data_IF_232189599779
#
_entry.id   IF_232189599779
#
_cell.length_a   1.000
_cell.length_b   1.000
_cell.length_c   1.000
_cell.angle_alpha   90.00
_cell.angle_beta   90.00
_cell.angle_gamma   90.00
#
_symmetry.space_group_name_H-M   'P 1'
#
loop_
_entity.id
_entity.type
_entity.pdbx_description
1 polymer ?
#
# COMPACT_ATOMS: atom_id res chain seq x y z
N UNK A 1 -7.78 -15.24 -5.05
CA UNK A 1 -9.10 -14.12 -4.93
C UNK A 1 -9.96 -13.84 -6.35
N UNK A 2 -9.32 -14.06 -7.45
CA UNK A 2 -10.11 -14.09 -8.48
C UNK A 2 -11.46 -14.82 -8.79
N UNK A 3 -11.02 -16.08 -8.67
CA UNK A 3 -12.28 -17.08 -8.87
C UNK A 3 -13.39 -16.92 -7.95
N UNK A 4 -13.13 -16.49 -6.94
CA UNK A 4 -14.45 -16.19 -6.11
C UNK A 4 -15.10 -14.87 -5.86
N UNK A 5 -14.29 -13.49 -6.56
CA UNK A 5 -14.85 -12.49 -6.70
C UNK A 5 -15.64 -12.41 -7.84
N UNK A 6 -15.10 -13.15 -8.70
CA UNK A 6 -15.67 -13.23 -10.41
C UNK A 6 -17.04 -14.54 -9.99
N UNK A 7 -17.28 -15.24 -9.43
CA UNK A 7 -18.30 -15.73 -9.29
C UNK A 7 -19.46 -14.52 -8.33
N UNK A 8 -19.47 -13.93 -7.80
CA UNK A 8 -20.29 -12.83 -6.88
C UNK A 8 -19.84 -11.62 -8.10
N UNK A 9 -19.64 -11.47 -9.17
CA UNK A 9 -20.01 -10.73 -10.20
C UNK A 9 -19.21 -8.87 -9.63
N UNK A 10 -18.21 -9.17 -8.66
CA UNK A 10 -17.51 -8.00 -8.20
C UNK A 10 -16.57 -7.83 -9.39
N UNK A 11 -16.70 -6.08 -9.31
CA UNK A 11 -16.13 -5.77 -10.29
C UNK A 11 -14.61 -5.21 -10.07
N UNK A 12 -13.94 -5.48 -10.62
CA UNK A 12 -12.00 -5.21 -10.38
C UNK A 12 -11.49 -4.27 -9.61
N UNK A 13 -12.31 -2.84 -10.78
CA UNK A 13 -11.97 -1.66 -9.99
C UNK A 13 -12.71 -1.02 -8.30
N UNK A 14 -13.75 -2.42 -8.26
CA UNK A 14 -13.91 -2.43 -6.64
C UNK A 14 -13.37 -3.40 -5.75
N UNK A 15 -12.66 -4.37 -6.76
CA UNK A 15 -12.38 -5.34 -5.45
C UNK A 15 -10.35 -4.52 -5.67
N UNK A 16 -10.03 -3.99 -6.92
CA UNK A 16 -8.71 -3.41 -6.37
C UNK A 16 -9.04 -2.33 -5.32
N UNK A 17 -9.81 -1.15 -5.19
CA UNK A 17 -10.51 -0.82 -3.96
C UNK A 17 -10.36 -0.42 -2.97
N UNK A 18 -10.96 -2.02 -2.67
CA UNK A 18 -10.78 -2.52 -1.19
C UNK A 18 -10.04 -3.50 -0.88
N UNK A 19 -8.59 -3.76 -1.60
CA UNK A 19 -7.41 -4.08 -1.55
C UNK A 19 -6.47 -2.89 -0.78
N UNK A 20 -6.65 -2.33 -1.69
CA UNK A 20 -6.09 -1.14 -1.67
C UNK A 20 -6.49 -0.11 0.36
N UNK A 21 -7.76 0.39 -0.32
CA UNK A 21 -8.32 1.06 0.65
C UNK A 21 -7.45 0.07 2.50
N UNK A 22 -7.76 -1.03 2.72
CA UNK A 22 -7.78 -1.47 3.74
C UNK A 22 -6.20 -2.30 3.58
N UNK A 23 -5.42 -2.22 2.42
CA UNK A 23 -4.01 -2.82 3.19
C UNK A 23 -3.08 -2.03 3.58
N UNK A 24 -3.24 -0.46 3.42
CA UNK A 24 -2.78 0.90 4.29
C UNK A 24 -3.03 1.02 5.74
N UNK A 25 -3.99 1.41 5.91
CA UNK A 25 -4.72 1.34 7.04
C UNK A 25 -4.24 0.10 7.84
N UNK A 26 -4.63 -0.91 7.86
CA UNK A 26 -4.26 -2.07 8.42
C UNK A 26 -2.36 -2.09 8.74
N UNK A 27 -1.75 -1.74 8.03
CA UNK A 27 -0.47 -1.84 8.29
C UNK A 27 -0.35 -0.72 9.63
N UNK A 28 -1.27 0.33 9.51
CA UNK A 28 -0.31 1.16 10.63
C UNK A 28 -1.00 0.88 11.53
N UNK A 29 -1.99 -0.31 11.64
CA UNK A 29 -3.16 -0.21 12.90
C UNK A 29 -2.79 -1.89 13.47
N UNK A 30 -2.01 -2.26 12.83
CA UNK A 30 -1.75 -3.67 13.05
C UNK A 30 -0.34 -3.93 14.26
N UNK A 31 -0.55 -4.14 15.27
CA UNK A 31 0.10 -4.71 16.22
C UNK A 31 1.80 -5.34 16.39
N UNK A 32 1.54 -6.51 15.18
CA UNK A 32 2.47 -7.13 14.62
C UNK A 32 2.30 -6.99 13.04
N UNK A 33 3.21 -6.38 13.00
CA UNK A 33 3.48 -6.25 11.29
C UNK A 33 5.22 -5.43 11.05
N UNK A 34 5.81 -5.81 10.09
CA UNK A 34 7.45 -5.38 9.95
C UNK A 34 7.37 -3.57 9.75
N UNK A 35 6.36 -3.45 9.52
CA UNK A 35 6.28 -2.24 9.71
C UNK A 35 6.43 -0.72 11.28
N UNK A 36 5.88 -1.73 12.10
CA UNK A 36 5.63 -1.58 13.78
C UNK A 36 7.37 -1.62 14.54
N UNK A 37 8.31 -2.33 14.13
CA UNK A 37 9.32 -2.20 14.37
C UNK A 37 10.53 -1.07 14.03
N UNK A 38 10.06 -0.74 13.25
CA UNK A 38 10.66 0.98 13.05
C UNK A 38 10.10 2.14 13.70
N UNK A 39 8.62 1.80 13.73
CA UNK A 39 7.58 2.72 14.87
C UNK A 39 8.22 3.20 15.98
N UNK A 40 8.17 1.64 16.70
CA UNK A 40 8.53 1.66 18.11
C UNK A 40 9.92 2.12 18.29
N UNK A 41 10.75 1.71 17.50
CA UNK A 41 12.52 2.18 17.57
C UNK A 41 12.38 4.22 17.72
N UNK A 42 11.46 4.70 16.41
CA UNK A 42 11.41 5.56 16.61
C UNK A 42 10.64 6.67 17.81
N UNK A 43 9.90 5.93 18.42
CA UNK A 43 8.75 6.26 19.45
C UNK A 43 9.75 6.24 20.48
N UNK A 44 10.61 5.00 21.10
CA UNK A 44 11.97 5.08 21.81
C UNK A 44 13.21 6.29 22.01
N UNK A 45 13.44 6.68 20.66
CA UNK A 45 14.30 7.31 20.05
C UNK A 45 13.58 8.62 20.25
N UNK A 46 12.36 9.08 20.39
CA UNK A 46 11.85 10.62 20.93
C UNK A 46 11.49 10.41 22.33
N UNK A 47 10.81 9.53 22.77
CA UNK A 47 10.92 9.64 24.16
C UNK A 47 12.31 9.56 25.03
N UNK A 48 13.37 9.29 24.26
CA UNK A 48 15.03 9.67 25.04
C UNK A 48 15.48 11.11 24.79
N UNK A 49 14.86 11.54 23.53
CA UNK A 49 15.23 12.84 23.45
C UNK A 49 14.60 13.78 24.10
N UNK A 50 13.00 13.75 24.86
CA UNK A 50 12.73 14.35 25.30
C UNK A 50 12.35 14.19 26.73
N UNK A 51 13.06 13.14 27.38
CA UNK A 51 13.13 12.95 28.31
C UNK A 51 11.78 12.24 28.90
N UNK A 52 11.04 11.37 28.32
CA UNK A 52 9.35 10.93 28.69
C UNK A 52 9.89 9.09 29.26
N UNK A 53 9.95 9.09 30.37
CA UNK A 53 10.22 7.39 30.75
C UNK A 53 8.71 6.80 30.17
N UNK A 54 8.49 6.26 29.04
CA UNK A 54 7.39 5.42 28.37
C UNK A 54 8.26 4.80 26.98
N UNK A 55 7.51 3.91 27.23
CA UNK A 55 8.52 2.52 26.34
C UNK A 55 7.61 2.71 24.73
N UNK A 56 8.25 2.36 24.10
CA UNK A 56 7.94 2.67 22.38
C UNK A 56 6.74 2.01 22.14
N UNK A 57 6.06 0.91 22.55
CA UNK A 57 4.89 0.19 22.34
C UNK A 57 3.95 1.11 23.56
N UNK A 58 4.14 1.76 24.27
CA UNK A 58 3.60 2.52 24.90
C UNK A 58 2.79 3.48 24.49
N UNK A 59 4.02 4.41 23.52
CA UNK A 59 3.32 5.51 22.65
C UNK A 59 2.80 5.10 21.58
N UNK A 60 3.02 3.42 20.90
CA UNK A 60 2.21 3.57 19.57
C UNK A 60 0.96 3.56 20.19
N UNK A 61 0.58 2.22 21.40
CA UNK A 61 -0.89 2.20 21.49
C UNK A 61 -1.86 4.05 22.19
N UNK A 62 -0.83 4.92 22.58
CA UNK A 62 -1.36 6.41 22.63
C UNK A 62 -1.70 6.60 21.20
N UNK A 63 -0.71 6.63 20.61
CA UNK A 63 -0.89 6.75 18.93
C UNK A 63 -1.85 6.28 18.17
N UNK A 64 -2.63 4.93 18.48
CA UNK A 64 -3.23 4.36 17.63
C UNK A 64 -4.88 4.68 17.92
N UNK A 65 -5.40 5.43 18.81
CA UNK A 65 -6.47 6.31 18.83
C UNK A 65 -6.56 7.69 17.86
N UNK A 66 -5.22 8.11 17.72
CA UNK A 66 -5.12 9.64 16.77
C UNK A 66 -5.08 9.10 15.55
N UNK A 67 -5.04 7.90 15.21
CA UNK A 67 -4.72 7.26 13.66
C UNK A 67 -5.91 7.31 12.79
N UNK A 68 -6.38 8.65 12.50
CA UNK A 68 -7.49 9.09 12.26
C UNK A 68 -8.03 8.84 10.66
N UNK A 69 -6.91 8.41 9.68
CA UNK A 69 -7.10 8.46 8.59
C UNK A 69 -7.42 6.55 8.56
N UNK A 70 -7.07 5.87 9.41
CA UNK A 70 -6.33 4.32 9.41
C UNK A 70 -7.91 3.91 9.40
N UNK A 71 -8.71 4.89 10.64
CA UNK A 71 -10.28 4.11 11.23
C UNK A 71 -10.46 4.56 10.49
N UNK A 72 -10.78 6.21 10.16
CA UNK A 72 -12.06 6.51 8.66
C UNK A 72 -12.32 5.81 8.14
N UNK A 73 -11.19 5.21 7.09
CA UNK A 73 -11.01 4.38 6.26
C UNK A 73 -11.70 3.24 6.10
N UNK A 74 -11.14 2.87 7.41
CA UNK A 74 -12.09 0.98 7.73
C UNK A 74 -13.41 1.36 7.70
N UNK A 75 -13.44 2.30 8.57
CA UNK A 75 -15.09 2.45 8.87
C UNK A 75 -15.79 2.81 7.54
N UNK A 76 -14.86 3.66 6.47
CA UNK A 76 -15.81 3.91 5.02
C UNK A 76 -15.78 2.61 4.21
N UNK A 77 -14.90 2.01 4.38
CA UNK A 77 -14.52 0.63 3.49
C UNK A 77 -15.91 -0.18 3.85
N UNK A 78 -16.29 -0.19 5.65
CA UNK A 78 -17.38 -1.13 5.84
C UNK A 78 -18.57 -1.14 5.57
N UNK A 79 -19.00 0.48 5.47
CA UNK A 79 -19.92 1.32 5.25
C UNK A 79 -20.16 1.12 3.86
N UNK A 80 -18.97 1.17 3.01
CA UNK A 80 -19.49 0.97 1.41
C UNK A 80 -19.84 0.29 0.93
N UNK A 81 -19.24 -1.25 1.45
CA UNK A 81 -19.18 -2.73 1.34
C UNK A 81 -20.67 -3.38 1.52
N UNK A 82 -20.82 -2.70 2.63
CA UNK A 82 -22.09 -2.86 3.24
C UNK A 82 -23.61 -2.38 2.51
N UNK A 83 -23.63 -0.88 2.34
CA UNK A 83 -24.42 -0.25 1.41
C UNK A 83 -24.80 -0.24 0.03
N UNK A 84 -23.46 -1.18 -0.47
CA UNK A 84 -23.58 -1.12 -1.80
C UNK A 84 -23.48 -0.08 -2.55
N UNK A 85 -23.29 0.85 -1.91
CA UNK A 85 -23.50 2.39 -2.66
C UNK A 85 -21.96 2.68 -3.40
N UNK A 86 -21.55 1.70 -4.29
CA UNK A 86 -20.43 2.55 -5.23
C UNK A 86 -20.59 3.71 -5.88
N UNK A 87 -19.25 4.45 -5.95
CA UNK A 87 -19.61 6.15 -6.21
C UNK A 87 -18.40 6.31 -8.11
N UNK A 88 -18.95 7.69 -8.30
CA UNK A 88 -18.21 8.05 -9.35
C UNK A 88 -18.33 6.32 -10.40
N UNK A 89 -16.80 6.48 -11.46
CA UNK A 89 -16.22 5.75 -12.11
C UNK A 89 -16.36 4.07 -11.34
N UNK A 90 -16.66 3.88 -10.28
CA UNK A 90 -16.21 2.38 -9.54
C UNK A 90 -17.95 1.33 -9.85
N UNK A 91 -19.38 2.99 -9.35
CA UNK A 91 -20.20 2.59 -9.60
C UNK A 91 -20.59 1.91 -10.79
N UNK A 92 -20.09 2.85 -12.18
CA UNK A 92 -20.14 2.75 -13.71
C UNK A 92 -19.70 0.91 -13.53
N UNK A 93 -18.66 0.69 -13.22
CA UNK A 93 -18.20 -0.62 -13.45
C UNK A 93 -18.51 -1.60 -12.61
N UNK A 94 -19.27 -1.20 -11.15
CA UNK A 94 -20.12 -2.76 -10.69
C UNK A 94 -21.29 -2.74 -11.53
N UNK A 95 -22.23 -1.75 -11.50
CA UNK A 95 -23.30 -1.99 -12.60
C UNK A 95 -22.90 -2.62 -13.78
N UNK A 96 -22.09 -2.67 -14.54
CA UNK A 96 -21.27 -3.32 -15.34
C UNK A 96 -21.15 -4.75 -15.19
N UNK A 97 -20.40 -5.10 -14.16
CA UNK A 97 -20.10 -6.26 -13.68
C UNK A 97 -21.89 -7.34 -13.26
N UNK A 98 -22.94 -6.31 -13.04
CA UNK A 98 -24.02 -7.24 -11.74
C UNK A 98 -24.87 -7.47 -13.44
N UNK A 99 -24.93 -6.08 -14.78
CA UNK A 99 -25.53 -6.48 -15.51
C UNK A 99 -25.45 -7.25 -16.84
N UNK A 100 -24.18 -7.35 -17.10
CA UNK A 100 -23.34 -8.01 -17.82
C UNK A 100 -22.98 -9.45 -17.36
N UNK A 101 -22.28 -9.40 -16.37
CA UNK A 101 -21.51 -10.50 -15.98
C UNK A 101 -20.01 -9.57 -16.11
N UNK A 102 -19.36 -8.93 -17.07
CA UNK A 102 -17.94 -8.59 -17.14
C UNK A 102 -17.67 -7.55 -16.32
N UNK A 103 -16.69 -8.51 -14.99
CA UNK A 103 -16.38 -8.29 -14.19
C UNK A 103 -15.25 -6.79 -13.98
N UNK A 104 -14.57 -6.79 -15.74
CA UNK A 104 -13.08 -6.43 -16.11
C UNK A 104 -13.95 -5.56 -17.04
N UNK A 105 -13.04 -3.89 -17.38
CA UNK A 105 -13.54 -2.99 -18.25
C UNK A 105 -12.88 -3.58 -19.64
N UNK A 106 -13.80 -3.53 -20.85
CA UNK A 106 -13.72 -3.82 -22.54
C UNK A 106 -11.86 -3.59 -22.90
N UNK A 107 -11.76 -2.55 -22.28
CA UNK A 107 -10.14 -2.40 -22.67
C UNK A 107 -9.20 -2.47 -21.49
N UNK A 108 -9.59 -2.95 -20.22
CA UNK A 108 -8.58 -3.03 -19.33
C UNK A 108 -7.90 -4.24 -19.81
N UNK A 109 -6.37 -3.87 -20.19
CA UNK A 109 -5.07 -4.69 -19.53
C UNK A 109 -5.00 -5.10 -18.36
N UNK A 110 -5.25 -6.75 -18.59
CA UNK A 110 -4.81 -7.51 -17.33
C UNK A 110 -2.94 -7.37 -16.87
N UNK A 111 -2.99 -6.44 -15.92
CA UNK A 111 -1.26 -6.45 -15.03
C UNK A 111 -1.73 -7.84 -13.95
N UNK A 112 -1.02 -9.08 -14.62
CA UNK A 112 -0.30 -10.70 -13.93
C UNK A 112 -1.06 -11.50 -14.23
N UNK A 113 -0.64 -12.34 -14.81
CA UNK A 113 -1.51 -13.84 -14.89
C UNK A 113 -2.22 -14.47 -15.25
N UNK A 114 -2.28 -14.80 -17.15
CA UNK A 114 -2.53 -15.60 -17.58
C UNK A 114 -0.69 -16.15 -18.39
N UNK A 115 -0.20 -16.87 -18.37
CA UNK A 115 0.85 -17.74 -19.13
C UNK A 115 0.97 -16.95 -20.81
N UNK A 116 1.72 -15.91 -20.54
CA UNK A 116 2.54 -15.19 -21.74
C UNK A 116 3.07 -14.41 -21.46
N UNK A 117 4.29 -14.05 -21.21
CA UNK A 117 5.19 -12.86 -21.55
C UNK A 117 4.94 -12.65 -23.35
N UNK A 118 3.69 -12.53 -23.81
CA UNK A 118 3.78 -11.75 -25.35
C UNK A 118 4.63 -11.36 -25.02
N UNK A 119 5.88 -10.96 -25.29
CA UNK A 119 6.79 -9.85 -26.22
C UNK A 119 6.08 -9.11 -26.96
N UNK A 120 6.01 -8.42 -27.04
CA UNK A 120 5.97 -7.45 -27.71
C UNK A 120 5.84 -7.33 -28.59
N UNK A 121 5.63 -7.09 -30.23
CA UNK A 121 6.61 -7.61 -31.55
C UNK A 121 7.46 -7.43 -31.82
N UNK A 122 7.86 -5.67 -30.94
CA UNK A 122 8.92 -4.74 -31.10
C UNK A 122 9.49 -3.96 -29.71
N UNK A 123 9.56 -4.92 -28.99
CA UNK A 123 10.17 -4.98 -27.10
C UNK A 123 11.74 -5.23 -27.53
N UNK A 124 12.21 -3.80 -27.30
CA UNK A 124 14.05 -3.89 -27.18
C UNK A 124 14.05 -4.30 -25.76
N UNK A 125 14.11 -5.55 -25.64
CA UNK A 125 14.48 -5.61 -24.42
C UNK A 125 16.24 -5.41 -24.42
N UNK A 126 16.76 -4.33 -23.79
CA UNK A 126 18.00 -3.83 -23.91
C UNK A 126 18.40 -4.22 -21.97
N UNK A 127 19.18 -5.00 -21.82
CA UNK A 127 19.99 -5.20 -20.26
C UNK A 127 20.37 -3.94 -19.47
N UNK A 128 20.14 -3.13 -20.09
CA UNK A 128 20.75 -1.94 -19.80
C UNK A 128 19.53 -1.46 -19.12
N UNK A 129 18.66 -1.23 -19.67
CA UNK A 129 17.22 -0.28 -19.43
C UNK A 129 16.39 -1.01 -18.07
N UNK A 130 17.03 -2.25 -17.49
CA UNK A 130 16.79 -2.76 -16.61
C UNK A 130 17.73 -3.05 -15.01
N UNK A 131 19.15 -2.71 -15.62
CA UNK A 131 20.49 -2.93 -15.15
C UNK A 131 20.82 -1.23 -14.35
N UNK A 132 20.68 -0.22 -15.36
CA UNK A 132 20.60 1.04 -14.85
C UNK A 132 20.00 1.46 -13.81
N UNK A 133 18.69 1.66 -13.86
CA UNK A 133 17.89 2.30 -12.55
C UNK A 133 18.31 1.34 -11.29
N UNK A 134 18.46 0.00 -11.28
CA UNK A 134 18.69 -0.71 -10.26
C UNK A 134 20.33 -0.37 -9.62
N UNK A 135 20.86 -0.14 -10.76
CA UNK A 135 22.37 0.15 -9.87
C UNK A 135 22.11 1.67 -9.88
N UNK A 136 21.65 2.68 -9.84
CA UNK A 136 21.45 4.17 -9.56
C UNK A 136 21.19 3.89 -8.20
N UNK A 137 19.82 3.02 -8.03
CA UNK A 137 19.00 2.94 -7.13
C UNK A 137 20.16 2.85 -5.80
N UNK A 138 20.85 1.43 -6.48
CA UNK A 138 21.69 0.84 -4.64
C UNK A 138 22.70 1.85 -4.68
N UNK A 139 23.42 3.06 -6.06
CA UNK A 139 24.32 3.52 -5.80
C UNK A 139 23.88 4.62 -5.13
N UNK A 140 22.57 5.26 -5.67
CA UNK A 140 22.03 6.21 -4.31
C UNK A 140 21.83 5.55 -2.67
N UNK A 141 21.17 5.37 -2.62
CA UNK A 141 21.45 4.17 -0.97
C UNK A 141 22.52 3.84 -0.34
N UNK A 142 23.62 3.57 -1.11
CA UNK A 142 24.61 3.23 -0.91
C UNK A 142 25.68 4.62 -0.08
N UNK A 143 25.26 5.35 -1.15
CA UNK A 143 26.07 6.73 -1.68
C UNK A 143 25.55 7.79 -0.54
N UNK A 144 24.03 8.07 -0.23
CA UNK A 144 23.17 8.34 1.09
C UNK A 144 23.60 7.56 2.53
N UNK A 145 23.73 6.37 2.57
CA UNK A 145 24.22 5.74 3.45
C UNK A 145 25.97 5.80 4.15
N UNK A 146 26.38 6.30 3.29
CA UNK A 146 27.97 6.49 3.36
C UNK A 146 28.19 8.12 3.37
N UNK A 147 27.06 9.19 2.82
CA UNK A 147 27.35 10.27 3.85
C UNK A 147 26.60 10.95 4.32
N UNK A 148 25.66 9.91 5.06
CA UNK A 148 24.46 10.07 6.34
C UNK A 148 24.49 9.03 7.39
N UNK A 149 25.11 8.18 7.20
CA UNK A 149 25.13 6.93 8.06
C UNK A 149 26.26 6.83 9.13
N UNK A 150 27.23 8.17 9.56
CA UNK A 150 28.09 7.94 10.60
C UNK A 150 26.51 9.16 11.45
N UNK A 151 25.91 8.73 12.08
CA UNK A 151 24.90 8.96 13.53
C UNK A 151 24.78 10.33 13.48
N UNK A 152 24.99 11.41 12.62
CA UNK A 152 24.83 12.49 13.31
C UNK A 152 23.44 13.29 14.02
N UNK A 153 23.79 12.87 14.86
CA UNK A 153 22.60 13.74 15.98
C UNK A 153 22.46 15.06 16.02
N UNK A 154 22.06 15.47 15.40
CA UNK A 154 21.78 16.97 15.08
C UNK A 154 21.21 17.32 13.43
N UNK A 155 19.96 16.64 13.53
CA UNK A 155 19.02 17.53 12.56
C UNK A 155 18.67 18.35 13.11
N UNK A 156 19.26 19.97 12.52
CA UNK A 156 19.00 20.88 12.92
C UNK A 156 19.81 21.99 13.92
N UNK A 157 20.22 23.28 12.88
CA UNK A 157 20.80 23.94 14.26
C UNK A 157 20.01 24.63 15.32
#
# INVERSE_FOLDING_TARGET
MRPLTDHHRVSREKLAFLVDSTSAPIAGLAFVSTWIGYEVGLFEDIAKTIGLERDGYSMFFDALSFRFYCILTIIFVIVNAISGRDYGAMYKAERRARETGDVAAPDAKALGHTSSFTSLPNAVTQPFSAVLPLLTLFGLLLGGFWIDGEGTGSIFP
#
